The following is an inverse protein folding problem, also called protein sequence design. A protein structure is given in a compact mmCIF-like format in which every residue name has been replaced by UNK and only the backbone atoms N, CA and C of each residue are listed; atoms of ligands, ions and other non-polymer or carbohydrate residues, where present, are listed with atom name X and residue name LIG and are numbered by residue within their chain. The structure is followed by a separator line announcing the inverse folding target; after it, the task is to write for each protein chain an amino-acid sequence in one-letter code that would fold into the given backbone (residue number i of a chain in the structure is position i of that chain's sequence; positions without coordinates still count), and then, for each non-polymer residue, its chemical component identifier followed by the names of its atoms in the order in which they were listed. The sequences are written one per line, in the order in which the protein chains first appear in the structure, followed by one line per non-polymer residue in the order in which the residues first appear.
data_IF_411439469015
#
_entry.id   IF_411439469015
#
_cell.length_a   1.000
_cell.length_b   1.000
_cell.length_c   1.000
_cell.angle_alpha   90.00
_cell.angle_beta   90.00
_cell.angle_gamma   90.00
#
_symmetry.space_group_name_H-M   'P 1'
#
loop_
_entity.id
_entity.type
_entity.pdbx_description
1 polymer ?
#
# COMPACT_ATOMS: atom_id res chain seq x y z
N UNK A 1 -41.09 -45.29 -17.32
CA UNK A 1 -41.09 -43.56 -16.75
C UNK A 1 -39.52 -43.80 -16.60
N UNK A 2 -38.42 -43.20 -16.64
CA UNK A 2 -37.20 -42.82 -15.88
C UNK A 2 -37.57 -41.55 -15.40
N UNK A 3 -37.52 -41.51 -13.77
CA UNK A 3 -37.27 -40.60 -13.32
C UNK A 3 -35.96 -39.72 -13.37
N UNK A 4 -35.58 -38.92 -14.42
CA UNK A 4 -34.55 -38.12 -14.46
C UNK A 4 -34.46 -36.98 -12.73
N UNK A 5 -34.12 -37.25 -11.71
CA UNK A 5 -33.95 -36.36 -10.62
C UNK A 5 -32.60 -36.18 -11.08
N UNK A 6 -32.41 -35.03 -11.75
CA UNK A 6 -31.35 -33.88 -11.40
C UNK A 6 -31.06 -33.38 -9.96
N UNK A 7 -30.00 -33.91 -9.32
CA UNK A 7 -29.68 -33.06 -7.77
C UNK A 7 -29.40 -31.91 -7.87
N UNK A 8 -30.66 -31.06 -7.15
CA UNK A 8 -30.64 -29.59 -7.68
C UNK A 8 -29.44 -29.12 -6.23
N UNK A 9 -29.29 -29.85 -5.59
CA UNK A 9 -28.19 -29.12 -4.54
C UNK A 9 -27.05 -28.94 -4.29
N UNK A 10 -26.13 -28.94 -5.61
CA UNK A 10 -24.80 -28.51 -5.49
C UNK A 10 -24.71 -27.46 -6.67
N UNK A 11 -25.16 -26.39 -6.41
CA UNK A 11 -24.51 -25.14 -7.66
C UNK A 11 -23.09 -24.55 -6.61
N UNK A 12 -22.44 -25.19 -7.31
CA UNK A 12 -21.20 -24.94 -6.45
C UNK A 12 -20.61 -23.60 -7.34
N UNK A 13 -19.97 -22.45 -6.48
CA UNK A 13 -19.46 -21.40 -7.21
C UNK A 13 -18.63 -21.90 -8.08
N UNK A 14 -18.69 -21.20 -9.51
CA UNK A 14 -17.19 -21.62 -10.51
C UNK A 14 -15.81 -20.82 -10.22
N UNK A 15 -16.25 -19.57 -9.60
CA UNK A 15 -15.02 -18.68 -8.46
C UNK A 15 -14.91 -19.28 -7.45
N UNK A 16 -13.35 -19.57 -7.55
CA UNK A 16 -12.92 -19.72 -5.57
C UNK A 16 -13.23 -17.87 -5.38
N UNK A 17 -13.35 -17.60 -4.20
CA UNK A 17 -13.44 -16.66 -3.46
C UNK A 17 -11.92 -16.33 -2.85
N UNK A 18 -11.51 -15.58 -3.14
CA UNK A 18 -10.50 -15.97 -2.44
C UNK A 18 -9.94 -15.78 -1.04
N UNK A 19 -10.04 -17.28 -0.35
CA UNK A 19 -10.06 -17.57 0.96
C UNK A 19 -9.09 -16.16 2.00
N UNK A 20 -8.38 -15.37 1.65
CA UNK A 20 -7.79 -14.24 2.14
C UNK A 20 -8.23 -13.24 1.18
N UNK A 21 -9.14 -11.93 1.63
CA UNK A 21 -8.59 -10.82 1.04
C UNK A 21 -8.51 -10.25 2.03
N UNK A 22 -6.70 -9.11 1.51
CA UNK A 22 -5.98 -8.57 2.47
C UNK A 22 -6.80 -7.67 2.96
N UNK A 23 -7.25 -7.49 4.23
CA UNK A 23 -7.37 -5.92 4.61
C UNK A 23 -6.63 -5.15 4.74
N UNK A 24 -7.15 -3.91 3.60
CA UNK A 24 -6.71 -2.90 2.78
C UNK A 24 -7.28 -1.53 2.82
N UNK A 25 -6.76 -0.59 2.80
CA UNK A 25 -7.48 0.38 2.78
C UNK A 25 -6.72 1.79 3.63
N UNK A 26 -7.81 2.78 2.80
CA UNK A 26 -6.95 4.21 3.12
C UNK A 26 -6.99 4.64 5.10
N UNK A 27 -6.24 5.20 5.42
CA UNK A 27 -6.24 5.85 6.26
C UNK A 27 -7.34 6.90 6.42
N UNK A 28 -8.68 6.63 7.07
CA UNK A 28 -9.69 7.03 7.39
C UNK A 28 -10.84 6.52 8.36
N UNK A 29 -12.11 7.50 8.85
CA UNK A 29 -12.84 6.90 9.65
C UNK A 29 -12.37 8.33 11.05
N UNK A 30 -12.92 7.85 11.92
CA UNK A 30 -12.43 8.60 13.42
C UNK A 30 -10.87 7.95 13.98
N UNK A 31 -10.77 7.45 13.42
CA UNK A 31 -9.27 6.53 13.70
C UNK A 31 -8.03 7.53 12.86
N UNK A 32 -8.99 7.81 11.61
CA UNK A 32 -7.52 8.45 10.97
C UNK A 32 -7.48 9.34 10.89
N UNK A 33 -8.91 10.50 11.64
CA UNK A 33 -8.85 11.61 12.44
C UNK A 33 -8.15 11.96 13.48
N UNK A 34 -8.23 11.08 14.75
CA UNK A 34 -7.21 10.83 15.45
C UNK A 34 -5.88 10.96 15.76
N UNK A 35 -5.25 9.86 14.45
CA UNK A 35 -4.17 9.91 14.53
C UNK A 35 -3.68 11.19 13.74
N UNK A 36 -4.25 11.46 12.71
CA UNK A 36 -3.51 12.91 11.94
C UNK A 36 -3.60 13.79 13.24
N UNK A 37 -4.57 14.18 13.93
CA UNK A 37 -4.32 15.06 15.19
C UNK A 37 -3.72 14.83 16.10
N UNK A 38 -3.17 13.55 16.35
CA UNK A 38 -2.49 12.95 17.59
C UNK A 38 -0.95 13.41 16.86
N UNK A 39 -0.66 13.26 15.45
CA UNK A 39 0.47 13.47 14.82
C UNK A 39 0.91 15.18 14.86
N UNK A 40 -0.15 15.94 14.87
CA UNK A 40 0.09 17.51 14.32
C UNK A 40 0.23 18.00 15.86
N UNK A 41 -0.47 17.82 16.65
CA UNK A 41 -0.03 17.95 18.35
C UNK A 41 1.49 17.60 18.99
N UNK A 42 1.69 16.30 18.61
CA UNK A 42 3.17 15.87 19.09
C UNK A 42 4.47 16.60 17.91
N UNK A 43 4.18 16.94 16.88
CA UNK A 43 4.79 17.49 16.00
C UNK A 43 4.33 18.86 15.38
N UNK A 44 3.74 19.92 16.41
CA UNK A 44 3.27 20.95 16.22
C UNK A 44 3.80 22.30 15.54
N UNK A 45 5.60 22.16 15.98
CA UNK A 45 6.78 22.88 15.68
C UNK A 45 7.44 22.09 14.26
N UNK A 46 7.02 21.45 13.69
CA UNK A 46 7.71 20.81 12.61
C UNK A 46 6.89 20.59 11.21
N UNK A 47 7.22 21.29 10.17
CA UNK A 47 6.09 21.82 9.35
C UNK A 47 6.41 20.75 8.03
N UNK A 48 7.32 19.73 8.42
CA UNK A 48 6.99 18.19 7.07
C UNK A 48 5.82 17.41 7.93
N UNK A 49 5.12 17.65 8.94
CA UNK A 49 4.48 16.61 9.91
C UNK A 49 2.83 17.52 10.10
N UNK A 50 2.58 18.58 8.60
CA UNK A 50 1.42 19.49 9.53
C UNK A 50 0.82 19.69 8.10
N UNK A 51 1.47 18.19 7.20
CA UNK A 51 0.50 18.14 6.03
C UNK A 51 -0.68 17.35 5.84
N UNK A 52 -0.81 16.62 7.06
CA UNK A 52 -2.04 15.45 7.19
C UNK A 52 -3.55 16.12 7.34
N UNK A 53 -4.54 16.03 6.76
CA UNK A 53 -5.68 16.74 6.82
C UNK A 53 -7.05 15.87 6.78
N UNK A 54 -7.55 15.69 7.54
CA UNK A 54 -8.61 14.53 7.28
C UNK A 54 -9.53 15.74 6.90
N UNK A 55 -10.19 14.66 5.17
CA UNK A 55 -11.65 15.06 4.63
C UNK A 55 -11.96 13.89 3.48
N UNK A 56 -13.16 14.30 3.33
CA UNK A 56 -14.14 13.06 2.49
C UNK A 56 -13.79 11.64 3.08
N UNK A 57 -13.89 11.57 4.35
CA UNK A 57 -13.24 10.32 5.21
C UNK A 57 -11.96 9.68 5.53
N UNK A 58 -11.14 9.82 4.30
CA UNK A 58 -9.61 9.42 5.03
C UNK A 58 -9.01 11.22 4.97
N UNK A 59 -7.74 10.73 5.70
CA UNK A 59 -6.21 11.22 5.68
C UNK A 59 -5.70 11.64 4.28
N UNK A 60 -5.90 12.59 4.27
CA UNK A 60 -4.99 13.84 2.80
C UNK A 60 -3.92 13.66 2.91
N UNK A 61 -2.82 14.08 2.43
CA UNK A 61 -1.37 14.78 2.23
C UNK A 61 -0.76 13.63 2.71
N UNK A 62 0.30 13.07 1.99
CA UNK A 62 1.27 12.09 2.57
C UNK A 62 2.62 12.79 1.69
N UNK A 63 3.69 12.46 2.85
CA UNK A 63 5.48 12.35 2.57
C UNK A 63 5.91 10.89 3.66
N UNK A 64 7.12 10.86 3.33
CA UNK A 64 7.91 9.80 3.85
C UNK A 64 7.79 9.97 5.55
N UNK A 65 7.97 11.58 6.08
CA UNK A 65 7.86 11.80 7.28
C UNK A 65 6.27 11.20 8.27
N UNK A 66 5.49 11.73 7.33
CA UNK A 66 4.46 11.66 7.67
C UNK A 66 3.47 10.60 7.89
N UNK A 67 4.46 9.42 6.92
CA UNK A 67 3.89 7.75 6.68
C UNK A 67 4.51 7.28 8.09
N UNK A 68 5.46 7.60 8.16
CA UNK A 68 6.51 6.81 9.51
C UNK A 68 5.90 7.65 10.92
N UNK A 69 5.53 8.81 11.23
CA UNK A 69 4.92 9.24 12.62
C UNK A 69 3.36 8.45 12.41
N UNK A 70 2.21 8.14 11.25
CA UNK A 70 1.16 7.13 11.13
C UNK A 70 1.98 5.69 11.56
N UNK A 71 2.92 5.28 11.09
CA UNK A 71 3.15 3.62 11.53
C UNK A 71 3.37 3.71 13.24
N UNK A 72 4.18 5.23 13.89
CA UNK A 72 4.12 4.96 15.00
C UNK A 72 2.94 4.91 16.10
N UNK A 73 1.90 5.67 15.32
CA UNK A 73 -0.19 5.53 15.60
C UNK A 73 -0.68 4.48 15.71
N UNK A 74 -0.33 3.37 14.93
CA UNK A 74 -0.67 2.15 14.67
C UNK A 74 -0.78 1.28 16.07
N UNK A 75 -1.80 0.93 16.14
CA UNK A 75 -1.99 -0.57 17.02
C UNK A 75 -1.42 -1.70 16.55
N UNK A 76 -0.75 -2.84 17.43
CA UNK A 76 -0.49 -3.49 16.76
C UNK A 76 -1.27 -4.76 15.99
N UNK A 77 -1.20 -5.23 15.11
CA UNK A 77 -1.55 -5.91 14.09
C UNK A 77 -2.10 -5.38 12.87
N UNK A 78 -1.32 -3.81 12.44
CA UNK A 78 -2.25 -2.79 11.93
C UNK A 78 -0.98 -2.33 11.38
N UNK A 79 -0.20 -1.96 10.02
CA UNK A 79 1.18 -1.05 9.66
C UNK A 79 0.32 -0.37 8.46
N UNK A 80 1.33 0.61 7.96
CA UNK A 80 1.57 1.00 6.38
C UNK A 80 1.65 -0.09 5.42
N UNK A 81 1.15 0.32 4.64
CA UNK A 81 1.15 -0.61 3.78
C UNK A 81 2.55 0.02 2.49
N UNK A 82 3.76 -1.86 2.47
CA UNK A 82 4.51 -1.81 1.39
C UNK A 82 3.88 -1.68 -0.12
N UNK A 83 5.21 -1.53 -0.66
CA UNK A 83 4.92 -1.50 -2.34
C UNK A 83 4.72 -2.70 -2.69
N UNK A 84 4.95 -4.12 -2.06
CA UNK A 84 3.90 -5.76 -2.36
C UNK A 84 2.61 -5.66 -2.00
N UNK A 85 2.62 -4.72 -1.07
CA UNK A 85 0.97 -4.86 -0.76
C UNK A 85 -0.05 -3.96 -1.45
N UNK A 86 0.21 -2.89 -1.94
CA UNK A 86 -0.38 -2.77 -2.88
C UNK A 86 -0.14 -3.19 -4.69
N UNK A 87 1.02 -3.53 -5.15
CA UNK A 87 0.91 -4.48 -6.36
C UNK A 87 -0.12 -5.62 -6.35
N UNK A 88 -0.28 -5.99 -4.71
CA UNK A 88 -1.43 -7.48 -4.54
C UNK A 88 -3.09 -6.73 -4.52
N UNK A 89 -2.68 -5.37 -3.76
CA UNK A 89 -4.08 -4.95 -4.10
C UNK A 89 -4.44 -4.67 -5.40
N UNK A 90 -4.29 -4.30 -6.00
CA UNK A 90 -3.75 -4.01 -7.85
C UNK A 90 -4.42 -4.96 -8.49
N UNK A 91 -3.59 -5.87 -7.99
CA UNK A 91 -4.00 -7.42 -9.03
C UNK A 91 -5.72 -8.26 -9.05
N UNK A 92 -6.01 -7.86 -7.15
CA UNK A 92 -7.07 -8.27 -7.20
C UNK A 92 -8.04 -7.33 -6.94
N UNK A 93 -8.27 -5.96 -7.74
CA UNK A 93 -8.76 -4.68 -7.49
C UNK A 93 -9.60 -4.03 -6.31
N UNK A 94 -8.29 -4.84 -5.23
CA UNK A 94 -8.78 -4.50 -3.54
C UNK A 94 -8.93 -2.79 -3.26
N UNK A 95 -8.37 -2.22 -3.89
CA UNK A 95 -8.31 -0.55 -3.60
C UNK A 95 -8.12 -0.28 -4.97
N UNK A 96 -8.55 1.27 -5.36
CA UNK A 96 -8.30 2.14 -7.02
C UNK A 96 -7.21 2.74 -6.00
N UNK A 97 -6.02 3.26 -6.63
CA UNK A 97 -4.82 4.02 -6.20
C UNK A 97 -5.14 5.02 -7.24
N UNK A 98 -5.71 5.43 -8.46
CA UNK A 98 -6.26 6.28 -9.38
C UNK A 98 -6.19 7.61 -9.48
N UNK A 99 -5.29 8.48 -9.38
CA UNK A 99 -5.97 10.13 -8.84
C UNK A 99 -4.92 10.02 -7.71
N UNK A 100 -4.37 9.46 -6.67
CA UNK A 100 -3.52 9.33 -5.72
C UNK A 100 -2.23 9.25 -5.76
N UNK A 101 -1.33 9.30 -4.34
CA UNK A 101 -0.10 8.90 -4.55
C UNK A 101 -0.32 8.16 -3.14
N UNK A 102 1.02 6.65 -3.05
CA UNK A 102 0.95 6.39 -1.94
C UNK A 102 2.72 6.16 -1.54
N UNK A 103 2.72 6.63 -0.54
CA UNK A 103 4.48 6.57 -0.06
C UNK A 103 4.53 5.34 1.06
N UNK A 104 5.21 4.56 -0.02
CA UNK A 104 5.39 2.83 0.77
C UNK A 104 6.82 2.54 1.11
N UNK A 105 7.86 3.49 0.98
CA UNK A 105 9.61 3.31 1.44
C UNK A 105 10.08 4.09 1.08
N UNK A 106 11.38 4.18 1.31
CA UNK A 106 12.46 5.07 1.36
C UNK A 106 13.29 4.13 0.42
N UNK A 107 13.96 4.79 -0.42
CA UNK A 107 15.49 3.96 -1.12
C UNK A 107 16.68 5.07 -0.82
N UNK A 108 17.72 4.19 -0.43
CA UNK A 108 19.08 4.39 -0.35
C UNK A 108 20.08 4.14 -1.15
N UNK A 109 20.67 4.76 -1.87
CA UNK A 109 21.44 4.33 -2.99
C UNK A 109 23.08 4.86 -2.52
N UNK A 110 23.33 6.14 -2.21
CA UNK A 110 24.43 6.45 -1.96
C UNK A 110 24.77 7.64 -0.68
N UNK A 111 25.41 7.41 0.42
CA UNK A 111 25.54 8.76 1.30
C UNK A 111 25.64 9.92 0.45
N UNK A 112 25.59 10.11 -0.82
CA UNK A 112 25.19 11.04 -1.80
C UNK A 112 24.39 12.10 -1.58
N UNK A 113 24.32 13.29 -2.51
CA UNK A 113 22.88 14.15 -2.35
C UNK A 113 21.72 13.11 -3.48
N UNK A 114 20.81 13.52 -3.27
CA UNK A 114 19.60 14.32 -2.57
C UNK A 114 19.80 13.64 -1.37
N UNK A 115 19.44 14.43 -0.11
CA UNK A 115 19.94 14.00 1.58
C UNK A 115 20.46 13.25 2.21
N UNK A 116 21.97 14.34 1.69
CA UNK A 116 23.26 13.90 2.04
C UNK A 116 23.03 13.47 3.72
N UNK A 117 22.55 14.00 4.47
CA UNK A 117 22.57 14.25 6.30
C UNK A 117 21.65 12.71 6.16
N UNK A 118 20.73 12.68 6.04
CA UNK A 118 19.60 11.60 6.39
C UNK A 118 20.07 9.80 5.79
N UNK A 119 20.86 10.16 4.30
CA UNK A 119 21.62 9.55 3.42
C UNK A 119 23.08 8.55 4.29
N UNK A 120 23.26 9.62 4.75
CA UNK A 120 24.71 8.84 6.00
C UNK A 120 24.31 8.37 7.00
N UNK A 121 23.20 8.90 7.90
CA UNK A 121 22.49 8.74 9.24
C UNK A 121 21.77 7.15 8.64
N UNK A 122 20.93 7.02 7.86
CA UNK A 122 20.30 5.77 7.45
C UNK A 122 21.43 4.61 6.97
N UNK A 123 22.60 4.78 6.25
CA UNK A 123 23.69 4.30 6.11
C UNK A 123 24.41 3.24 7.38
N UNK A 124 24.28 4.37 7.88
CA UNK A 124 25.50 4.15 9.13
C UNK A 124 24.39 2.72 9.92
N UNK A 125 23.32 3.19 10.10
CA UNK A 125 22.52 2.30 11.11
C UNK A 125 21.90 1.05 9.87
N UNK A 126 22.14 1.05 8.81
CA UNK A 126 22.04 -0.21 7.83
C UNK A 126 23.31 -1.15 8.31
N UNK A 127 24.60 -0.21 8.10
CA UNK A 127 26.51 -0.80 8.05
C UNK A 127 26.34 -1.68 9.63
N UNK A 128 25.56 -0.54 9.86
CA UNK A 128 25.77 -1.67 11.77
C UNK A 128 25.00 -2.77 12.57
N UNK A 129 24.07 -2.47 11.47
CA UNK A 129 22.78 -3.82 11.27
C UNK A 129 23.17 -4.76 10.74
N UNK A 130 23.59 -4.72 9.38
CA UNK A 130 23.73 -5.61 8.44
C UNK A 130 24.80 -6.07 7.93
N UNK A 131 26.03 -5.08 7.97
CA UNK A 131 27.51 -5.03 7.08
C UNK A 131 27.40 -3.91 6.28
N UNK A 132 29.05 -4.01 6.24
CA UNK A 132 29.40 -3.27 5.82
C UNK A 132 29.06 -2.61 3.98
N UNK A 133 28.68 -3.31 3.19
CA UNK A 133 28.57 -3.69 1.94
C UNK A 133 27.22 -3.99 1.42
N UNK A 134 26.55 -5.18 1.33
CA UNK A 134 25.90 -6.00 0.51
C UNK A 134 24.35 -5.58 0.25
N UNK A 135 24.13 -4.77 0.49
CA UNK A 135 22.47 -4.34 0.42
C UNK A 135 22.15 -2.75 -0.50
N UNK A 136 23.02 -1.75 -1.06
CA UNK A 136 22.39 -0.59 -1.77
C UNK A 136 22.49 -0.91 -3.21
N UNK A 137 21.69 -0.49 -3.90
CA UNK A 137 20.01 -0.06 -3.24
C UNK A 137 19.50 -0.42 -2.80
N UNK A 138 19.21 0.60 -1.42
CA UNK A 138 18.32 -0.43 -0.52
C UNK A 138 16.90 0.58 -0.09
N UNK A 139 15.97 -0.59 -0.70
CA UNK A 139 14.37 -0.34 -0.08
C UNK A 139 14.27 -0.65 1.36
N UNK A 140 14.03 0.06 1.64
CA UNK A 140 12.79 0.50 3.44
C UNK A 140 11.83 0.56 3.58
N UNK A 141 10.99 -0.42 3.53
CA UNK A 141 9.73 -0.31 4.09
C UNK A 141 8.92 0.92 5.09
N UNK A 142 8.39 1.57 5.06
CA UNK A 142 8.02 2.99 5.98
C UNK A 142 7.58 2.40 7.38
N UNK A 143 6.76 0.57 7.28
CA UNK A 143 6.45 0.01 8.36
C UNK A 143 7.94 -0.44 9.14
N UNK A 144 9.18 -0.69 9.30
CA UNK A 144 10.11 -0.75 9.49
C UNK A 144 11.49 0.44 9.93
N UNK A 145 10.55 1.96 10.00
CA UNK A 145 11.03 3.34 10.20
C UNK A 145 10.24 3.82 11.38
N UNK A 146 10.91 4.42 12.43
CA UNK A 146 10.41 5.35 13.48
C UNK A 146 10.66 6.37 13.34
N UNK A 147 10.20 7.93 13.79
CA UNK A 147 10.79 9.05 13.63
C UNK A 147 11.78 9.34 15.20
N UNK A 148 12.57 10.26 14.78
CA UNK A 148 13.57 10.95 15.86
C UNK A 148 13.45 12.13 15.69
N UNK A 149 13.26 13.09 16.35
CA UNK A 149 13.38 14.30 16.30
C UNK A 149 15.36 14.76 16.43
N UNK A 150 15.42 15.51 15.37
CA UNK A 150 16.96 15.65 14.87
C UNK A 150 16.78 16.83 14.50
N UNK A 151 17.83 18.07 15.29
CA UNK A 151 18.14 19.69 15.10
C UNK A 151 19.33 19.69 13.87
N UNK A 152 20.00 18.61 13.60
CA UNK A 152 21.20 18.62 12.73
C UNK A 152 20.32 18.40 10.97
N UNK A 153 19.04 17.68 11.14
CA UNK A 153 18.52 17.58 10.03
C UNK A 153 17.75 18.82 9.42
N UNK A 154 17.63 18.75 8.18
CA UNK A 154 17.08 19.92 7.17
C UNK A 154 15.55 19.79 7.76
N UNK A 155 14.80 19.38 8.17
CA UNK A 155 12.98 18.73 8.68
C UNK A 155 13.06 18.64 9.95
N UNK A 156 14.13 18.85 10.58
CA UNK A 156 13.90 18.91 12.46
C UNK A 156 14.19 17.29 12.73
N UNK A 157 14.12 16.24 11.94
CA UNK A 157 13.65 14.70 11.73
C UNK A 157 14.37 14.25 11.03
N UNK A 158 14.77 13.26 11.71
CA UNK A 158 15.54 11.58 10.71
C UNK A 158 14.99 10.41 11.19
N UNK A 159 15.16 9.35 10.06
CA UNK A 159 14.38 8.29 10.60
C UNK A 159 15.47 7.18 11.06
N UNK A 160 14.68 6.33 11.83
CA UNK A 160 15.03 5.61 12.63
C UNK A 160 14.81 4.06 12.66
N UNK A 161 15.91 2.91 12.11
CA UNK A 161 15.22 1.59 11.83
C UNK A 161 15.01 1.18 13.40
N UNK A 162 13.58 0.50 12.80
CA UNK A 162 12.63 -0.35 14.14
C UNK A 162 13.68 -1.38 13.97
N UNK A 163 13.93 -2.31 15.35
CA UNK A 163 14.40 -3.54 15.57
C UNK A 163 13.81 -4.65 14.61
N UNK A 164 13.03 -4.40 13.78
CA UNK A 164 12.02 -5.48 13.16
C UNK A 164 12.54 -4.99 11.39
N UNK A 165 12.89 -3.59 10.95
CA UNK A 165 13.05 -3.19 9.91
C UNK A 165 14.08 -4.53 9.53
N UNK A 166 13.75 -4.11 7.92
CA UNK A 166 14.72 -5.01 6.69
C UNK A 166 15.17 -4.24 5.65
N UNK A 167 15.96 -3.86 5.48
CA UNK A 167 16.95 -3.36 4.16
C UNK A 167 16.86 -3.99 3.39
N UNK A 168 16.00 -4.13 2.00
CA UNK A 168 16.02 -4.65 0.98
C UNK A 168 16.85 -4.18 -0.24
N UNK A 169 18.00 -5.03 -0.54
CA UNK A 169 18.49 -4.91 -1.93
C UNK A 169 17.54 -4.93 -2.90
N UNK A 170 17.45 -3.89 -3.71
CA UNK A 170 16.75 -3.70 -4.88
C UNK A 170 17.39 -3.13 -5.90
N UNK A 171 18.44 -4.12 -6.59
CA UNK A 171 18.96 -3.07 -8.04
C UNK A 171 18.34 -3.05 -9.31
N UNK A 172 17.38 -2.86 -9.01
CA UNK A 172 16.28 -2.33 -10.32
C UNK A 172 16.08 -0.84 -9.85
N UNK A 173 16.03 -0.15 -8.43
CA UNK A 173 15.89 1.06 -8.52
C UNK A 173 17.28 1.76 -8.50
N UNK A 174 18.26 1.04 -9.22
CA UNK A 174 19.71 2.15 -9.78
C UNK A 174 19.65 1.90 -10.99
N UNK A 175 18.88 1.50 -11.86
CA UNK A 175 18.50 1.37 -13.44
C UNK A 175 18.14 2.91 -13.71
N UNK A 176 18.63 2.99 -15.00
CA UNK A 176 18.22 4.78 -15.57
C UNK A 176 16.22 4.04 -15.30
N UNK A 177 15.80 5.22 -15.15
CA UNK A 177 14.03 5.24 -15.77
C UNK A 177 13.57 4.61 -16.70
N UNK A 178 12.70 3.42 -16.38
CA UNK A 178 12.25 2.93 -17.97
C UNK A 178 10.81 2.47 -17.93
N UNK A 179 10.28 1.51 -18.67
CA UNK A 179 9.05 0.92 -18.44
C UNK A 179 8.98 -0.22 -17.87
N UNK A 180 8.05 -1.10 -17.42
CA UNK A 180 7.97 -2.71 -16.92
C UNK A 180 6.41 -3.00 -17.28
N UNK A 181 5.90 -3.83 -17.59
CA UNK A 181 5.13 -4.58 -16.75
C UNK A 181 4.58 -4.97 -15.78
N UNK A 182 3.07 -4.56 -15.74
CA UNK A 182 2.26 -4.62 -14.48
C UNK A 182 2.29 -6.62 -14.10
N UNK A 183 2.23 -6.82 -15.14
CA UNK A 183 2.29 -8.54 -14.67
C UNK A 183 3.63 -9.13 -14.34
N UNK A 184 5.16 -8.49 -14.07
CA UNK A 184 6.58 -8.39 -14.09
C UNK A 184 7.26 -8.29 -12.97
N UNK A 185 6.25 -8.19 -11.56
CA UNK A 185 6.52 -8.05 -10.34
C UNK A 185 6.99 -8.83 -9.55
N UNK A 186 7.74 -8.71 -8.69
CA UNK A 186 8.30 -9.37 -7.46
C UNK A 186 7.53 -9.01 -6.23
N UNK A 187 7.06 -10.25 -6.04
CA UNK A 187 5.18 -10.38 -4.79
C UNK A 187 5.67 -10.19 -3.46
N UNK A 188 7.54 -10.59 -3.41
CA UNK A 188 7.83 -10.13 -2.18
C UNK A 188 8.55 -8.63 -1.97
N UNK A 189 8.82 -8.21 -2.78
CA UNK A 189 9.09 -6.26 -2.83
C UNK A 189 8.36 -5.15 -3.50
N UNK A 190 7.54 -5.58 -4.20
CA UNK A 190 6.17 -5.32 -5.17
C UNK A 190 6.99 -4.31 -5.89
N UNK A 191 8.29 -4.72 -6.49
CA UNK A 191 9.43 -4.05 -7.55
C UNK A 191 9.27 -4.70 -9.14
N UNK A 192 9.19 -4.14 -9.86
CA UNK A 192 9.66 -4.96 -11.31
C UNK A 192 11.04 -5.73 -11.30
N UNK A 193 10.40 -7.07 -11.60
CA UNK A 193 11.71 -8.05 -12.08
C UNK A 193 13.00 -7.97 -13.00
N UNK A 194 12.18 -6.59 -14.15
CA UNK A 194 12.86 -6.18 -15.29
C UNK A 194 12.39 -4.97 -15.57
N UNK A 195 13.20 -4.57 -16.32
CA UNK A 195 12.45 -3.01 -17.45
C UNK A 195 12.53 -3.29 -18.73
N UNK A 196 11.36 -3.04 -19.48
CA UNK A 196 10.93 -3.84 -21.03
C UNK A 196 10.01 -3.12 -21.14
N UNK A 197 9.31 -2.95 -22.90
CA UNK A 197 8.29 -2.90 -23.04
C UNK A 197 6.75 -3.12 -22.56
N UNK A 198 6.95 -2.18 -21.48
CA UNK A 198 5.00 -1.98 -20.28
C UNK A 198 4.49 -1.55 -20.68
N UNK A 199 3.72 -1.13 -19.81
CA UNK A 199 2.19 -0.34 -19.25
C UNK A 199 2.43 0.26 -18.43
N UNK A 200 3.43 0.36 -17.32
CA UNK A 200 3.84 1.00 -16.44
C UNK A 200 5.34 1.65 -16.72
N UNK A 201 5.65 2.60 -16.11
CA UNK A 201 7.11 3.46 -15.92
C UNK A 201 7.53 3.44 -14.44
N UNK A 202 8.82 3.29 -14.13
CA UNK A 202 9.78 3.01 -13.03
C UNK A 202 10.77 4.73 -13.01
N UNK A 203 10.50 5.68 -12.10
CA UNK A 203 10.97 6.82 -12.18
C UNK A 203 12.44 6.82 -10.88
N UNK A 204 13.48 6.51 -11.60
CA UNK A 204 14.45 6.52 -10.84
C UNK A 204 15.57 7.89 -10.56
N UNK A 205 16.28 7.85 -9.45
CA UNK A 205 17.25 8.78 -9.29
C UNK A 205 18.62 7.51 -9.53
N UNK A 206 20.00 8.16 -9.39
CA UNK A 206 21.42 7.14 -8.98
C UNK A 206 21.57 7.32 -7.59
N UNK A 207 21.79 8.37 -6.98
CA UNK A 207 22.43 8.82 -6.14
C UNK A 207 21.35 9.22 -4.70
N UNK A 208 22.01 9.23 -3.50
CA UNK A 208 21.80 9.88 -2.13
C UNK A 208 20.39 8.95 -1.65
N UNK A 209 19.36 9.53 -1.28
CA UNK A 209 18.35 9.13 -0.30
C UNK A 209 16.97 9.65 -1.19
N UNK A 210 15.82 8.55 -1.46
CA UNK A 210 15.20 9.22 -2.05
C UNK A 210 13.81 8.49 -1.71
N UNK A 211 12.54 8.93 -1.69
CA UNK A 211 11.39 8.63 -1.06
C UNK A 211 10.86 7.16 -2.59
N UNK A 212 10.32 6.19 -2.01
CA UNK A 212 9.35 5.40 -3.05
C UNK A 212 7.89 5.79 -2.50
N UNK A 213 7.00 5.35 -3.74
CA UNK A 213 6.12 5.83 -3.87
C UNK A 213 5.29 5.13 -5.11
N UNK A 214 3.95 4.73 -5.09
CA UNK A 214 3.14 4.53 -6.20
C UNK A 214 2.21 6.05 -6.31
N UNK A 215 2.38 6.07 -7.85
CA UNK A 215 1.77 7.51 -8.52
C UNK A 215 0.62 7.35 -8.76
N UNK A 216 -0.03 8.28 -9.35
CA UNK A 216 -1.25 8.32 -9.89
C UNK A 216 -1.64 8.08 -11.13
N UNK A 217 -0.97 7.48 -11.63
CA UNK A 217 -1.26 6.91 -13.07
C UNK A 217 -0.81 5.52 -12.53
N UNK A 218 -0.66 5.28 -11.39
CA UNK A 218 0.34 3.63 -11.23
C UNK A 218 1.89 3.87 -11.32
N UNK A 219 2.59 4.68 -12.02
CA UNK A 219 3.79 4.50 -11.99
C UNK A 219 4.62 4.29 -10.90
N UNK A 220 6.04 3.86 -10.92
CA UNK A 220 6.51 3.47 -9.70
C UNK A 220 7.22 4.75 -9.80
N UNK A 221 7.36 5.53 -8.46
CA UNK A 221 8.60 6.70 -8.15
C UNK A 221 9.56 6.43 -7.59
N UNK A 222 10.62 6.50 -7.49
CA UNK A 222 11.86 6.74 -6.92
C UNK A 222 13.13 7.64 -7.12
N UNK A 223 12.56 8.91 -7.74
CA UNK A 223 13.48 9.70 -7.83
C UNK A 223 12.93 10.85 -7.16
N UNK A 224 12.10 11.44 -6.40
CA UNK A 224 11.80 12.17 -5.86
C UNK A 224 12.84 12.87 -4.89
N UNK A 225 12.88 14.00 -4.86
CA UNK A 225 13.89 14.06 -3.75
C UNK A 225 13.76 15.09 -2.42
N UNK A 226 13.00 15.73 -2.26
CA UNK A 226 12.07 16.80 -1.33
C UNK A 226 11.54 15.21 -0.40
N UNK A 227 12.00 14.95 0.56
CA UNK A 227 11.52 14.46 1.54
C UNK A 227 10.23 14.39 2.07
N UNK A 228 10.31 16.53 2.59
CA UNK A 228 9.11 16.82 3.17
C UNK A 228 7.55 17.46 2.13
N UNK A 229 8.01 17.38 1.48
CA UNK A 229 6.71 18.02 0.51
C UNK A 229 5.88 16.84 -0.37
N UNK A 230 4.50 17.10 -0.18
CA UNK A 230 3.03 16.39 -0.05
C UNK A 230 2.39 17.56 -0.71
N UNK A 231 1.51 16.99 -1.60
CA UNK A 231 0.07 17.66 -2.04
C UNK A 231 -1.18 17.17 -1.02
N UNK A 232 -2.29 17.56 -1.89
CA UNK A 232 -3.72 16.94 -1.46
C UNK A 232 -3.57 15.88 -1.84
N UNK A 233 -3.88 15.25 -2.71
CA UNK A 233 -3.60 14.10 -3.53
C UNK A 233 -2.69 12.75 -2.78
N UNK A 234 -2.13 13.19 -1.86
CA UNK A 234 -0.97 11.89 -1.11
C UNK A 234 -2.32 11.17 -0.29
N UNK A 235 -1.96 9.89 0.25
CA UNK A 235 -2.84 9.02 1.13
C UNK A 235 -1.52 8.42 1.43
N UNK A 236 -2.34 7.86 2.67
CA UNK A 236 -1.98 6.81 3.72
C UNK A 236 -2.21 5.17 3.59
N UNK A 237 -1.84 4.23 2.81
CA UNK A 237 -2.55 2.51 2.72
C UNK A 237 -2.24 2.36 4.01
N UNK A 238 -3.14 1.25 5.22
CA UNK A 238 -3.28 0.72 5.77
C UNK A 238 -3.35 -0.94 5.64
N UNK A 239 -3.13 -1.99 6.10
CA UNK A 239 -2.86 -2.94 6.13
C UNK A 239 -3.02 -3.86 7.39
N UNK A 240 -3.99 -4.71 7.68
CA UNK A 240 -3.94 -6.00 8.62
C UNK A 240 -3.15 -7.13 8.72
N UNK A 241 -2.47 -6.59 9.92
CA UNK A 241 -1.40 -8.51 9.52
C UNK A 241 -1.82 -9.51 10.98
N UNK A 242 -3.31 -9.15 11.04
CA UNK A 242 -3.84 -10.03 12.33
C UNK A 242 -5.02 -10.27 11.71
N UNK A 243 -5.55 -11.52 11.91
CA UNK A 243 -6.95 -12.03 11.54
C UNK A 243 -7.99 -11.58 13.17
N UNK A 244 -8.89 -10.65 12.39
CA UNK A 244 -10.00 -10.49 13.56
C UNK A 244 -9.90 -9.01 14.47
N UNK A 245 -8.53 -7.82 14.07
CA UNK A 245 -8.03 -7.31 14.89
C UNK A 245 -8.90 -5.21 14.70
N UNK A 246 -8.91 -5.87 13.37
CA UNK A 246 -8.75 -4.60 12.43
C UNK A 246 -10.10 -3.99 11.61
N UNK A 247 -11.24 -4.32 12.38
CA UNK A 247 -12.85 -3.86 11.75
C UNK A 247 -12.86 -2.53 11.79
N UNK A 248 -12.51 -1.84 12.86
CA UNK A 248 -12.39 0.02 13.41
C UNK A 248 -11.65 0.24 12.16
N UNK A 249 -10.42 -0.32 11.44
CA UNK A 249 -9.90 1.11 10.40
C UNK A 249 -10.37 0.69 9.14
N UNK A 250 -11.18 -0.92 8.99
CA UNK A 250 -11.76 -1.01 7.85
C UNK A 250 -13.20 -0.90 7.64
N UNK A 251 -13.39 -0.36 8.37
CA UNK A 251 -15.23 -0.47 8.58
C UNK A 251 -16.02 -0.38 7.65
N UNK A 252 -15.62 0.91 7.05
CA UNK A 252 -16.16 1.60 5.78
C UNK A 252 -15.51 0.62 4.23
N UNK A 253 -14.33 0.47 4.44
CA UNK A 253 -13.96 -1.09 3.09
C UNK A 253 -14.47 -2.02 3.16
N UNK A 254 -14.90 -2.58 4.38
CA UNK A 254 -15.37 -3.98 4.52
C UNK A 254 -17.45 -3.91 4.46
N UNK A 255 -17.34 -2.92 4.57
CA UNK A 255 -18.64 -2.66 4.32
C UNK A 255 -19.43 -2.41 2.93
N UNK A 256 -18.25 -1.55 2.09
CA UNK A 256 -18.32 -1.54 0.74
C UNK A 256 -18.33 -2.83 -0.21
N UNK A 257 -16.69 -3.11 0.16
CA UNK A 257 -16.65 -4.42 -0.30
C UNK A 257 -17.87 -5.96 -0.25
N UNK A 258 -18.18 -5.39 1.23
CA UNK A 258 -19.58 -6.35 0.85
C UNK A 258 -21.08 -6.33 0.50
N UNK A 259 -21.08 -4.55 0.57
CA UNK A 259 -22.29 -4.48 -0.81
C UNK A 259 -22.03 -4.55 -2.66
N UNK A 260 -20.73 -4.54 -2.66
CA UNK A 260 -20.31 -4.93 -3.97
C UNK A 260 -20.22 -6.12 -4.17
N UNK A 261 -19.74 -7.12 -3.28
CA UNK A 261 -19.94 -8.56 -3.42
C UNK A 261 -21.07 -9.42 -3.16
N UNK A 262 -22.23 -8.34 -2.62
CA UNK A 262 -23.49 -8.97 -2.53
C UNK A 262 -24.06 -8.34 -4.26
N UNK A 263 -23.42 -7.27 -4.68
CA UNK A 263 -24.20 -6.76 -6.38
C UNK A 263 -23.94 -8.00 -7.35
N UNK A 264 -23.04 -7.83 -7.17
CA UNK A 264 -21.65 -8.88 -7.71
C UNK A 264 -22.93 -10.54 -7.86
N UNK A 265 -23.16 -10.82 -6.50
CA UNK A 265 -23.56 -12.04 -6.56
C UNK A 265 -25.01 -12.13 -7.09
N UNK A 266 -25.69 -11.17 -6.58
CA UNK A 266 -26.95 -10.34 -7.00
C UNK A 266 -27.53 -10.94 -8.46
N UNK A 267 -26.42 -10.18 -8.96
CA UNK A 267 -26.08 -9.92 -10.35
C UNK A 267 -26.30 -11.42 -11.29
N UNK A 268 -25.44 -12.29 -10.53
CA UNK A 268 -25.10 -13.68 -11.16
C UNK A 268 -26.49 -14.57 -10.73
N UNK A 269 -26.60 -14.55 -9.67
CA UNK A 269 -28.10 -15.48 -9.12
C UNK A 269 -29.31 -15.22 -10.38
N UNK A 270 -29.29 -13.40 -10.46
CA UNK A 270 -30.84 -13.51 -11.58
C UNK A 270 -30.62 -13.90 -12.46
N UNK A 271 -29.26 -13.92 -13.67
CA UNK A 271 -29.90 -14.69 -14.79
C UNK A 271 -30.37 -16.51 -14.36
N UNK A 272 -29.43 -17.05 -13.15
CA UNK A 272 -29.73 -18.62 -12.58
C UNK A 272 -31.50 -19.04 -12.42
N UNK A 273 -31.63 -17.55 -11.77
CA UNK A 273 -33.24 -17.88 -10.88
C UNK A 273 -34.29 -17.75 -12.27
N UNK A 274 -33.92 -16.77 -13.20
CA UNK A 274 -34.97 -16.81 -14.24
C UNK A 274 -34.71 -18.47 -15.24
N UNK A 275 -33.79 -18.64 -15.58
CA UNK A 275 -33.93 -20.06 -16.29
C UNK A 275 -34.19 -20.75 -15.41
N UNK A 276 -33.88 -21.08 -13.80
CA UNK A 276 -34.63 -22.20 -13.31
C UNK A 276 -36.56 -21.83 -13.07
N UNK A 277 -36.73 -21.02 -13.13
CA UNK A 277 -38.23 -20.37 -13.11
C UNK A 277 -39.09 -20.66 -14.57
N UNK A 278 -38.10 -20.78 -15.54
CA UNK A 278 -38.41 -20.86 -16.87
C UNK A 278 -38.47 -23.01 -17.19
N UNK A 279 -37.40 -23.50 -16.72
CA UNK A 279 -37.29 -24.74 -17.08
C UNK A 279 -38.80 -25.67 -15.70
N UNK A 280 -38.93 -24.69 -14.64
CA UNK A 280 -39.83 -25.40 -13.82
C UNK A 280 -41.21 -24.90 -14.65
N UNK A 281 -41.20 -24.20 -15.31
CA UNK A 281 -43.20 -23.48 -15.90
C UNK A 281 -42.93 -25.01 -17.27
N UNK A 282 -41.87 -25.19 -17.94
CA UNK A 282 -41.93 -26.39 -19.06
C UNK A 282 -41.92 -27.88 -18.23
N UNK A 283 -41.62 -27.91 -17.11
CA UNK A 283 -41.95 -29.44 -16.46
C UNK A 283 -43.20 -29.37 -15.82
N UNK A 284 -43.83 -28.18 -15.43
CA UNK A 284 -44.84 -28.27 -14.77
C UNK A 284 -45.90 -28.47 -15.67
N UNK A 285 -45.52 -28.28 -16.94
CA UNK A 285 -46.51 -28.69 -18.29
C UNK A 285 -47.77 -27.09 -18.92
N UNK A 286 -47.26 -25.65 -18.14
CA UNK A 286 -47.42 -24.95 -18.49
C UNK A 286 -46.73 -24.24 -19.87
#
# INVERSE_FOLDING_TARGET
MASNTFPVNEVRCLMDIPKIIPLIGFLGGEAGKEIAKSIRMDYKDIPALQIGKYSNGVVMGSNPFWVSAVQDKLPSGIRVASQADLEKAMRVNALDFNGTYEDTGLVLRTTGNPNFYLSCKLFSQINTRFGKRKRIPAMIPFFGTALERDQDSPEGLSFKLKEDAEAIYAPILNKPSGPFSSGDINPKTGLPKRLNNGDRKVYTINSGLSRLFLYRYLDLYSNYVSLAYSNDTGRVVLVSTAEGSSQEYFQEYAQRKHEELRRERDAQIEPINKRYAIAEKILKGN
#
